data_IF_304117847855
#
_entry.id   IF_304117847855
#
_cell.length_a   1.000
_cell.length_b   1.000
_cell.length_c   1.000
_cell.angle_alpha   90.00
_cell.angle_beta   90.00
_cell.angle_gamma   90.00
#
_symmetry.space_group_name_H-M   'P 1'
#
loop_
_entity.id
_entity.type
_entity.pdbx_description
1 polymer ?
#
# COMPACT_ATOMS: atom_id res chain seq x y z
N UNK A 1 38.76 14.42 1.58
CA UNK A 1 38.87 15.01 3.13
C UNK A 1 38.80 13.93 4.28
N UNK A 2 39.90 14.19 5.39
CA UNK A 2 39.40 12.77 6.17
C UNK A 2 38.92 13.46 7.30
N UNK A 3 38.96 12.16 8.55
CA UNK A 3 37.63 12.89 9.52
C UNK A 3 38.23 14.21 10.47
N UNK A 4 39.24 13.91 10.73
CA UNK A 4 39.56 15.66 11.61
C UNK A 4 39.37 16.55 10.54
N UNK A 5 39.07 16.82 9.35
CA UNK A 5 38.78 17.80 8.78
C UNK A 5 37.45 18.24 8.72
N UNK A 6 36.34 17.21 8.89
CA UNK A 6 35.03 17.62 9.08
C UNK A 6 35.10 18.70 10.17
N UNK A 7 35.17 18.74 11.03
CA UNK A 7 34.93 19.63 12.64
C UNK A 7 35.16 21.36 11.54
N UNK A 8 36.51 21.39 11.05
CA UNK A 8 36.34 22.79 9.83
C UNK A 8 35.52 22.98 9.05
N UNK A 9 35.56 22.13 8.14
CA UNK A 9 34.79 22.39 6.91
C UNK A 9 33.42 22.11 7.04
N UNK A 10 32.40 21.84 8.58
CA UNK A 10 31.02 22.59 9.09
C UNK A 10 31.02 23.36 9.49
N UNK A 11 32.22 24.41 9.96
CA UNK A 11 32.27 25.84 10.35
C UNK A 11 32.07 26.46 9.29
N UNK A 12 32.62 26.29 8.06
CA UNK A 12 32.62 26.93 6.74
C UNK A 12 31.69 26.85 5.54
N UNK A 13 31.27 25.64 5.73
CA UNK A 13 30.00 24.93 4.85
C UNK A 13 28.32 24.85 5.60
N UNK A 14 28.33 25.09 6.70
CA UNK A 14 27.07 24.91 7.52
C UNK A 14 25.70 25.05 7.00
N UNK A 15 25.87 26.51 6.45
CA UNK A 15 24.53 27.32 5.97
C UNK A 15 24.53 26.99 5.15
N UNK A 16 25.29 26.80 3.36
CA UNK A 16 25.03 26.02 2.61
C UNK A 16 24.28 24.68 2.45
N UNK A 17 25.10 23.61 3.37
CA UNK A 17 24.51 22.04 3.65
C UNK A 17 23.35 22.23 4.23
N UNK A 18 22.69 22.91 5.70
CA UNK A 18 21.17 23.12 5.73
C UNK A 18 20.66 23.82 4.48
N UNK A 19 20.60 24.55 3.61
CA UNK A 19 20.29 25.39 2.83
C UNK A 19 19.45 23.99 1.30
N UNK A 20 20.81 23.61 1.06
CA UNK A 20 21.01 22.44 0.26
C UNK A 20 19.81 21.42 0.57
N UNK A 21 19.72 20.83 2.16
CA UNK A 21 19.10 19.81 2.20
C UNK A 21 17.90 20.33 2.53
N UNK A 22 17.11 21.45 2.94
CA UNK A 22 16.16 22.04 3.26
C UNK A 22 15.19 22.25 1.87
N UNK A 23 15.89 22.55 1.16
CA UNK A 23 15.50 23.20 -0.45
C UNK A 23 15.68 21.93 -1.65
N UNK A 24 15.83 20.61 -0.70
CA UNK A 24 15.90 19.36 -2.04
C UNK A 24 17.10 19.51 -2.75
N UNK A 25 17.81 20.01 -3.19
CA UNK A 25 19.16 20.40 -4.17
C UNK A 25 20.17 19.49 -3.63
N UNK A 26 20.42 18.72 -1.76
CA UNK A 26 21.35 18.39 -2.09
C UNK A 26 21.16 16.46 -2.67
N UNK A 27 22.67 16.58 -2.89
CA UNK A 27 23.15 15.34 -3.65
C UNK A 27 24.07 14.69 -3.03
N UNK A 28 23.73 13.09 -2.75
CA UNK A 28 24.85 12.39 -2.07
C UNK A 28 25.97 11.80 -2.85
N UNK A 29 26.92 11.71 -2.17
CA UNK A 29 28.22 11.59 -3.09
C UNK A 29 28.59 10.54 -3.00
N UNK A 30 28.94 9.61 -4.27
CA UNK A 30 28.99 8.49 -4.58
C UNK A 30 29.78 7.51 -3.44
N UNK A 31 29.67 6.41 -3.12
CA UNK A 31 30.35 5.82 -1.70
C UNK A 31 31.46 5.22 -2.35
N UNK A 32 32.89 5.40 -1.54
CA UNK A 32 33.82 4.61 -2.03
C UNK A 32 34.08 3.14 -1.84
N UNK A 33 33.89 2.37 -2.47
CA UNK A 33 34.42 0.94 -2.65
C UNK A 33 35.64 0.67 -1.71
N UNK A 34 35.36 -0.43 -1.16
CA UNK A 34 36.65 -0.98 -0.29
C UNK A 34 36.57 -2.08 -0.67
N UNK A 35 37.31 -3.28 -0.48
CA UNK A 35 37.04 -4.98 -0.60
C UNK A 35 37.39 -5.39 0.90
N UNK A 36 36.43 -6.13 1.55
CA UNK A 36 37.39 -7.01 2.76
C UNK A 36 37.31 -7.95 2.57
N UNK A 37 38.32 -9.06 2.85
CA UNK A 37 37.86 -10.45 3.47
C UNK A 37 36.93 -10.99 4.14
N UNK A 38 35.99 -11.95 3.33
CA UNK A 38 34.76 -12.82 4.42
C UNK A 38 35.50 -13.39 5.73
N UNK A 39 35.26 -13.49 6.95
CA UNK A 39 35.25 -13.91 8.05
C UNK A 39 35.47 -15.70 7.18
N UNK A 40 36.63 -16.56 7.42
CA UNK A 40 37.00 -17.81 6.77
C UNK A 40 37.46 -17.82 5.00
N UNK A 41 37.99 -17.06 4.65
CA UNK A 41 38.87 -16.36 3.38
C UNK A 41 38.34 -17.03 2.41
N UNK A 42 37.01 -17.25 2.22
CA UNK A 42 36.49 -17.53 1.01
C UNK A 42 35.51 -16.70 0.10
N UNK A 43 36.70 -15.88 -0.67
CA UNK A 43 35.78 -14.27 -1.33
C UNK A 43 35.75 -13.20 -0.42
N UNK A 44 35.59 -11.69 -0.96
CA UNK A 44 35.71 -10.51 -0.43
C UNK A 44 34.33 -10.05 -0.58
N UNK A 45 33.92 -8.69 0.69
CA UNK A 45 32.75 -8.17 0.52
C UNK A 45 33.12 -7.03 0.52
N UNK A 46 32.17 -6.15 -0.85
CA UNK A 46 32.42 -5.20 -0.87
C UNK A 46 31.64 -4.23 -0.06
N UNK A 47 32.50 -3.69 0.49
CA UNK A 47 31.80 -2.15 1.15
C UNK A 47 31.73 -0.87 0.37
N UNK A 48 30.83 -0.61 0.52
CA UNK A 48 30.36 1.30 0.25
C UNK A 48 30.52 2.09 1.69
N UNK A 49 31.44 3.10 1.58
CA UNK A 49 32.13 4.00 2.31
C UNK A 49 31.03 5.18 2.65
N UNK A 50 30.46 5.86 3.00
CA UNK A 50 30.07 7.14 2.82
C UNK A 50 31.42 8.16 2.39
N UNK A 51 30.89 9.44 2.60
CA UNK A 51 31.68 10.64 2.52
C UNK A 51 31.50 10.83 3.96
N UNK A 52 32.60 11.80 4.41
CA UNK A 52 32.83 12.34 6.00
C UNK A 52 31.36 13.09 6.44
N UNK A 53 31.19 14.01 5.03
CA UNK A 53 29.73 14.82 5.32
C UNK A 53 28.49 13.81 5.15
N UNK A 54 28.52 13.33 4.25
CA UNK A 54 26.87 12.16 3.93
C UNK A 54 27.25 11.18 5.47
N UNK A 55 28.06 10.57 5.99
CA UNK A 55 28.02 9.94 7.11
C UNK A 55 27.39 11.02 8.28
N UNK A 56 27.50 12.09 8.83
CA UNK A 56 26.67 12.96 9.51
C UNK A 56 25.23 13.30 9.35
N UNK A 57 25.10 13.66 8.51
CA UNK A 57 23.55 13.81 7.28
C UNK A 57 23.19 12.19 7.60
N UNK A 58 23.37 11.10 7.33
CA UNK A 58 22.75 9.84 7.17
C UNK A 58 22.40 9.47 8.76
N UNK A 59 23.43 10.09 9.60
CA UNK A 59 23.46 9.58 11.14
C UNK A 59 22.09 10.59 11.95
N UNK A 60 22.15 11.86 11.17
CA UNK A 60 20.85 12.79 11.41
C UNK A 60 19.69 12.54 11.38
N UNK A 61 19.48 11.67 9.70
CA UNK A 61 18.08 11.36 9.52
C UNK A 61 17.43 9.83 10.50
N UNK A 62 18.69 9.04 10.77
CA UNK A 62 18.62 8.20 11.70
C UNK A 62 18.34 8.49 13.07
N UNK A 63 18.57 9.60 13.43
CA UNK A 63 18.29 9.82 14.66
C UNK A 63 16.93 10.43 14.85
N UNK A 64 16.71 11.13 13.74
CA UNK A 64 15.22 11.27 13.79
C UNK A 64 14.05 10.24 13.97
N UNK A 65 14.34 9.45 12.42
CA UNK A 65 13.48 8.03 11.93
C UNK A 65 13.34 7.34 12.67
N UNK A 66 14.45 6.76 13.74
CA UNK A 66 14.68 5.95 15.23
C UNK A 66 13.69 5.66 16.37
N UNK A 67 13.61 7.01 16.79
CA UNK A 67 11.88 7.39 17.83
C UNK A 67 10.82 6.76 17.23
N UNK A 68 10.50 7.52 15.66
CA UNK A 68 9.50 6.81 15.31
C UNK A 68 9.43 5.48 14.63
N UNK A 69 10.32 4.84 14.15
CA UNK A 69 10.10 3.26 14.05
C UNK A 69 9.98 2.65 15.36
N UNK A 70 10.47 3.19 16.57
CA UNK A 70 10.26 2.52 17.46
C UNK A 70 8.99 2.39 18.09
N UNK A 71 8.25 3.54 17.80
CA UNK A 71 6.72 3.72 18.34
C UNK A 71 6.24 2.93 17.41
N UNK A 72 5.90 2.80 16.43
CA UNK A 72 5.38 2.14 14.94
C UNK A 72 5.34 0.39 15.46
N UNK A 73 6.64 0.33 15.83
CA UNK A 73 6.78 -0.82 15.97
C UNK A 73 6.17 -1.68 17.44
N UNK A 74 5.97 -0.59 18.43
CA UNK A 74 5.29 -0.97 19.38
C UNK A 74 3.67 -0.80 18.92
N UNK A 75 3.14 -0.19 18.56
CA UNK A 75 1.68 -0.15 18.06
C UNK A 75 1.63 -1.07 16.88
N UNK A 76 2.07 -1.62 16.42
CA UNK A 76 2.37 -3.29 15.40
C UNK A 76 2.15 -4.36 16.61
N UNK A 77 2.99 -4.25 17.50
CA UNK A 77 2.99 -5.78 18.58
C UNK A 77 2.13 -5.01 19.75
N UNK A 78 1.43 -4.41 19.52
CA UNK A 78 0.08 -3.97 20.66
C UNK A 78 -0.81 -4.88 19.95
N UNK A 79 -1.11 -5.74 21.42
CA UNK A 79 -2.29 -6.77 21.27
C UNK A 79 -3.35 -6.35 20.97
N UNK A 80 -4.47 -7.62 20.91
CA UNK A 80 -5.52 -7.46 20.58
C UNK A 80 -6.88 -7.77 22.29
N UNK A 81 -7.20 -6.96 21.93
CA UNK A 81 -8.27 -7.36 23.84
C UNK A 81 -9.32 -7.54 23.07
N UNK A 82 -10.17 -9.21 23.70
CA UNK A 82 -11.06 -9.88 22.86
C UNK A 82 -11.70 -11.20 24.33
N UNK A 83 -12.70 -10.50 24.62
CA UNK A 83 -13.33 -11.07 25.89
C UNK A 83 -12.79 -10.68 26.92
N UNK A 84 -12.10 -9.89 27.39
CA UNK A 84 -11.35 -9.25 28.42
C UNK A 84 -10.12 -10.11 28.76
N UNK A 85 -9.43 -10.68 27.46
CA UNK A 85 -7.80 -11.10 27.47
C UNK A 85 -7.30 -10.55 26.50
N UNK A 86 -5.94 -10.14 26.51
CA UNK A 86 -5.39 -9.54 25.64
C UNK A 86 -4.72 -10.78 25.01
N UNK A 87 -5.08 -10.55 23.78
CA UNK A 87 -4.13 -12.07 22.51
C UNK A 87 -2.94 -11.06 22.10
N UNK A 88 -1.95 -11.75 21.99
CA UNK A 88 -0.66 -11.29 21.27
C UNK A 88 -1.02 -11.19 19.79
N UNK A 89 0.00 -10.14 19.40
CA UNK A 89 -0.05 -10.29 17.79
C UNK A 89 1.35 -10.57 17.09
N UNK A 90 1.42 -11.51 15.76
CA UNK A 90 2.53 -11.96 15.69
C UNK A 90 2.64 -11.35 14.55
N UNK A 91 1.99 -10.90 13.69
CA UNK A 91 1.37 -10.21 12.21
C UNK A 91 0.33 -9.44 12.41
N UNK A 92 0.22 -8.77 11.02
CA UNK A 92 -0.37 -7.43 10.77
C UNK A 92 -0.46 -6.12 11.47
N UNK A 93 -1.61 -5.31 11.38
CA UNK A 93 -2.08 -4.13 11.67
C UNK A 93 -3.12 -3.89 12.21
N UNK A 94 -3.02 -3.23 13.60
CA UNK A 94 -4.60 -3.26 13.74
C UNK A 94 -5.51 -2.76 12.85
N UNK A 95 -6.26 -3.25 12.26
CA UNK A 95 -7.89 -2.75 11.62
C UNK A 95 -8.65 -1.45 12.31
N UNK A 96 -8.33 -0.88 11.37
CA UNK A 96 -8.93 0.60 11.70
C UNK A 96 -7.80 1.89 12.70
N UNK A 97 -6.53 1.75 12.57
CA UNK A 97 -5.75 2.50 13.21
C UNK A 97 -5.42 3.53 12.26
N UNK A 98 -5.12 4.76 12.65
CA UNK A 98 -4.77 5.89 11.40
C UNK A 98 -3.14 5.60 10.60
N UNK A 99 -2.79 4.42 11.56
CA UNK A 99 -0.73 4.48 10.81
C UNK A 99 -0.94 3.57 9.38
N UNK A 100 -2.31 2.68 9.46
CA UNK A 100 -2.69 1.33 8.80
C UNK A 100 -2.46 2.01 7.30
N UNK A 101 -3.42 2.74 6.97
CA UNK A 101 -2.96 3.15 5.25
C UNK A 101 -1.71 3.28 4.81
N UNK A 102 -0.97 4.56 5.48
CA UNK A 102 0.23 4.71 5.26
C UNK A 102 1.72 3.53 5.48
N UNK A 103 1.56 2.80 6.25
CA UNK A 103 2.17 1.57 6.34
C UNK A 103 2.15 0.91 5.21
N UNK A 104 0.64 0.32 4.84
CA UNK A 104 0.39 -0.34 3.85
C UNK A 104 0.50 -0.01 2.43
N UNK A 105 0.81 1.31 2.05
CA UNK A 105 1.42 2.06 1.19
C UNK A 105 2.86 1.79 1.11
N UNK A 106 3.76 2.17 2.02
CA UNK A 106 4.83 2.14 2.57
C UNK A 106 5.92 0.60 2.29
N UNK A 107 4.80 -0.31 2.28
CA UNK A 107 4.92 -2.20 2.34
C UNK A 107 5.04 -2.07 0.94
N UNK A 108 3.99 -1.62 -0.01
CA UNK A 108 3.67 -1.87 -1.38
C UNK A 108 4.45 -1.15 -2.23
N UNK A 109 4.79 0.13 -1.69
CA UNK A 109 5.96 0.89 -3.08
C UNK A 109 6.48 0.27 -4.04
N UNK A 110 7.39 -1.13 -3.09
CA UNK A 110 8.32 -2.00 -3.61
C UNK A 110 7.32 -2.86 -5.12
N UNK A 111 6.06 -2.81 -4.11
CA UNK A 111 5.19 -3.84 -5.34
C UNK A 111 5.09 -2.89 -6.61
N UNK A 112 4.36 -1.85 -6.41
CA UNK A 112 4.24 -0.85 -7.64
C UNK A 112 5.71 -1.19 -8.79
N UNK A 113 6.76 -0.61 -7.96
CA UNK A 113 7.87 0.29 -8.84
C UNK A 113 7.87 -1.15 -9.60
N UNK A 114 7.85 -2.48 -9.15
CA UNK A 114 7.55 -3.99 -10.15
C UNK A 114 6.87 -3.76 -10.82
N UNK A 115 5.99 -3.56 -10.68
CA UNK A 115 4.65 -3.34 -11.75
C UNK A 115 4.84 -2.36 -13.28
N UNK A 116 5.54 -1.57 -12.50
CA UNK A 116 6.35 -0.30 -13.22
C UNK A 116 7.31 -0.82 -13.86
N UNK A 117 8.37 -1.57 -13.60
CA UNK A 117 9.88 -1.62 -14.23
C UNK A 117 9.19 -3.02 -15.18
N UNK A 118 7.65 -3.90 -14.98
CA UNK A 118 7.72 -5.04 -15.82
C UNK A 118 7.13 -3.87 -17.12
N UNK A 119 6.28 -3.14 -17.14
CA UNK A 119 5.65 -2.17 -17.66
C UNK A 119 4.18 -2.56 -17.89
N UNK A 120 3.48 -2.70 -16.63
CA UNK A 120 2.35 -3.18 -16.63
C UNK A 120 0.88 -2.01 -16.12
N UNK A 121 0.10 -1.87 -16.88
CA UNK A 121 -0.94 -0.90 -16.59
C UNK A 121 -1.63 -1.61 -14.73
N UNK A 122 -1.91 -0.68 -13.95
CA UNK A 122 -2.38 -1.28 -12.83
C UNK A 122 -3.17 -0.19 -12.13
N UNK A 123 -4.13 -0.17 -11.02
CA UNK A 123 -4.68 0.62 -10.56
C UNK A 123 -4.67 -0.28 -8.90
N UNK A 124 -4.37 0.50 -7.91
CA UNK A 124 -4.32 -0.05 -6.28
C UNK A 124 -4.81 0.89 -5.45
N UNK A 125 -5.40 0.47 -4.52
CA UNK A 125 -6.19 1.42 -3.60
C UNK A 125 -5.84 0.52 -2.30
N UNK A 126 -4.91 1.03 -1.47
CA UNK A 126 -4.32 0.10 -0.19
C UNK A 126 -3.98 -1.24 -0.24
N UNK A 127 -4.91 -2.12 -0.20
CA UNK A 127 -4.36 -3.63 -0.52
C UNK A 127 -5.31 -4.35 -1.28
N UNK A 128 -6.18 -3.30 -1.87
CA UNK A 128 -6.62 -3.68 -3.13
C UNK A 128 -6.39 -3.33 -4.74
N UNK A 129 -5.91 -4.21 -5.35
CA UNK A 129 -5.51 -3.75 -6.75
C UNK A 129 -5.74 -4.45 -7.86
N UNK A 130 -5.87 -4.12 -9.09
CA UNK A 130 -6.20 -4.75 -10.81
C UNK A 130 -5.09 -4.03 -11.48
N UNK A 131 -4.46 -5.11 -12.13
CA UNK A 131 -3.51 -5.13 -13.27
C UNK A 131 -4.61 -5.32 -14.59
N UNK A 132 -4.20 -4.69 -15.83
CA UNK A 132 -5.08 -4.82 -16.79
C UNK A 132 -4.18 -4.88 -17.19
N UNK A 133 -4.53 -6.18 -18.55
CA UNK A 133 -4.00 -7.63 -19.46
C UNK A 133 -4.72 -7.38 -20.36
N UNK A 134 -4.23 -7.59 -21.69
CA UNK A 134 -4.97 -8.18 -22.92
C UNK A 134 -5.61 -9.50 -23.39
N UNK A 135 -4.86 -10.42 -22.26
CA UNK A 135 -5.99 -12.20 -22.41
C UNK A 135 -6.01 -12.51 -21.24
N UNK A 136 -6.74 -13.55 -21.35
CA UNK A 136 -6.92 -14.65 -19.85
C UNK A 136 -5.58 -15.17 -19.68
N UNK A 137 -4.63 -15.30 -20.13
CA UNK A 137 -3.45 -16.04 -20.60
C UNK A 137 -2.82 -15.44 -20.01
N UNK A 138 -2.45 -14.08 -20.58
CA UNK A 138 -1.77 -13.00 -19.68
C UNK A 138 -2.21 -12.79 -18.32
N UNK A 139 -3.36 -12.77 -18.25
CA UNK A 139 -3.78 -12.41 -16.92
C UNK A 139 -3.47 -13.85 -15.76
N UNK A 140 -3.69 -14.74 -15.99
CA UNK A 140 -3.54 -16.21 -15.13
C UNK A 140 -1.66 -16.16 -14.85
N UNK A 141 -0.95 -15.84 -16.21
CA UNK A 141 0.94 -15.82 -15.82
C UNK A 141 1.21 -14.67 -14.93
N UNK A 142 0.31 -13.64 -15.17
CA UNK A 142 1.08 -12.69 -14.18
C UNK A 142 0.10 -12.39 -12.85
N UNK A 143 -0.97 -13.36 -12.44
CA UNK A 143 -1.27 -13.17 -11.19
C UNK A 143 -0.46 -14.77 -10.60
N UNK A 144 0.11 -15.46 -11.25
CA UNK A 144 1.41 -16.66 -10.42
C UNK A 144 2.31 -15.36 -10.23
N UNK A 145 2.98 -14.67 -11.42
CA UNK A 145 3.84 -14.10 -11.27
C UNK A 145 3.98 -13.03 -9.87
N UNK A 146 2.72 -12.34 -9.74
CA UNK A 146 2.58 -11.46 -8.62
C UNK A 146 2.23 -11.73 -7.86
N UNK A 147 2.20 -13.11 -7.57
CA UNK A 147 1.39 -14.12 -6.34
C UNK A 147 3.35 -14.39 -5.53
N UNK A 148 3.76 -15.30 -6.58
CA UNK A 148 5.04 -15.69 -6.10
C UNK A 148 5.97 -14.50 -5.84
N UNK A 149 5.97 -12.64 -6.35
CA UNK A 149 6.72 -11.55 -5.88
C UNK A 149 5.75 -11.62 -4.25
N UNK A 150 4.22 -11.60 -4.15
CA UNK A 150 4.48 -10.61 -3.18
C UNK A 150 4.31 -12.11 -1.76
N UNK A 151 4.51 -13.21 -2.21
CA UNK A 151 4.50 -14.10 -1.15
C UNK A 151 6.46 -14.21 -0.89
N UNK A 152 7.05 -14.82 -1.50
CA UNK A 152 8.30 -14.65 -2.01
C UNK A 152 8.82 -13.06 -1.07
N UNK A 153 8.58 -12.27 -1.61
CA UNK A 153 9.96 -11.17 -1.68
C UNK A 153 8.98 -10.10 -0.41
N UNK A 154 7.40 -10.33 -0.41
CA UNK A 154 7.27 -9.17 0.53
C UNK A 154 6.59 -10.06 1.82
N UNK A 155 6.36 -11.37 1.67
CA UNK A 155 5.97 -12.40 1.96
C UNK A 155 4.45 -11.51 3.09
N UNK A 156 3.99 -11.46 1.94
CA UNK A 156 2.40 -10.84 1.66
C UNK A 156 1.87 -12.54 1.21
N UNK A 157 0.40 -13.00 2.39
CA UNK A 157 -0.46 -13.55 1.64
C UNK A 157 -1.29 -13.49 0.84
N UNK A 158 -1.26 -13.78 -0.21
CA UNK A 158 -2.93 -13.34 -1.11
C UNK A 158 -3.84 -14.34 -0.93
N UNK A 159 -5.32 -13.20 -0.60
CA UNK A 159 -6.04 -14.00 -0.93
C UNK A 159 -6.75 -14.49 -2.09
N UNK A 160 -6.87 -15.76 -2.29
CA UNK A 160 -7.17 -16.49 -3.37
C UNK A 160 -8.44 -16.72 -3.67
N UNK A 161 -8.90 -16.76 -2.32
CA UNK A 161 -10.71 -16.62 -3.01
C UNK A 161 -11.05 -15.51 -3.75
N UNK A 162 -10.89 -14.08 -3.10
CA UNK A 162 -10.88 -13.16 -3.62
C UNK A 162 -10.12 -12.21 -5.02
N UNK A 163 -9.36 -13.18 -5.01
CA UNK A 163 -8.02 -12.86 -6.19
C UNK A 163 -8.53 -13.80 -7.22
N UNK A 164 -8.25 -13.25 -8.81
CA UNK A 164 -8.88 -13.67 -9.95
C UNK A 164 -8.85 -13.32 -11.04
N UNK A 165 -7.86 -14.01 -12.17
CA UNK A 165 -8.16 -13.64 -13.49
C UNK A 165 -9.09 -13.55 -14.57
N UNK A 166 -9.67 -12.35 -14.49
CA UNK A 166 -11.35 -12.01 -14.80
C UNK A 166 -11.80 -11.69 -15.83
N UNK A 167 -12.69 -11.65 -16.44
CA UNK A 167 -13.15 -10.15 -17.38
C UNK A 167 -13.44 -9.05 -16.00
N UNK A 168 -12.73 -7.53 -16.90
CA UNK A 168 -12.95 -6.85 -16.30
C UNK A 168 -14.68 -6.29 -15.96
N UNK A 169 -15.56 -6.60 -16.76
CA UNK A 169 -17.08 -6.51 -16.65
C UNK A 169 -17.23 -7.47 -15.59
N UNK A 170 -17.10 -8.88 -15.02
CA UNK A 170 -17.48 -9.84 -13.89
C UNK A 170 -16.78 -9.23 -12.27
N UNK A 171 -15.69 -7.84 -12.44
CA UNK A 171 -15.08 -7.50 -11.61
C UNK A 171 -15.76 -6.12 -11.24
N UNK A 172 -15.58 -6.04 -9.92
CA UNK A 172 -15.97 -4.59 -9.13
C UNK A 172 -14.89 -4.20 -8.43
N UNK A 173 -14.69 -3.24 -8.80
CA UNK A 173 -13.78 -2.30 -7.74
C UNK A 173 -14.19 -0.62 -6.97
N UNK A 174 -13.78 -0.86 -6.07
CA UNK A 174 -14.30 0.66 -5.06
C UNK A 174 -15.56 0.79 -5.32
N UNK A 175 -16.37 -0.27 -5.10
CA UNK A 175 -17.73 0.05 -5.58
C UNK A 175 -18.73 -0.13 -6.78
N UNK A 176 -18.03 0.34 -7.44
CA UNK A 176 -18.08 0.70 -9.37
C UNK A 176 -17.73 -1.24 -10.19
N UNK A 177 -17.65 -1.09 -11.17
CA UNK A 177 -17.71 -2.04 -12.51
C UNK A 177 -17.52 -1.41 -13.57
N UNK A 178 -16.66 -2.01 -14.41
CA UNK A 178 -16.44 -1.06 -15.81
C UNK A 178 -17.07 -2.24 -16.60
N UNK A 179 -17.98 -1.65 -17.30
CA UNK A 179 -18.97 -2.20 -18.67
C UNK A 179 -18.27 -2.13 -20.15
N UNK A 180 -18.94 -3.15 -20.80
CA UNK A 180 -18.75 -3.25 -21.97
C UNK A 180 -18.26 -1.74 -22.93
N UNK A 181 -17.36 -1.53 -23.77
CA UNK A 181 -16.63 -0.80 -24.59
C UNK A 181 -16.49 0.28 -23.30
N UNK A 182 -15.69 0.56 -21.99
CA UNK A 182 -15.23 1.05 -21.40
C UNK A 182 -15.72 2.18 -20.43
N UNK A 183 -17.37 1.65 -20.47
CA UNK A 183 -18.38 2.56 -19.88
C UNK A 183 -18.26 2.76 -17.86
N UNK A 184 -18.30 3.16 -17.33
CA UNK A 184 -18.21 3.02 -15.93
C UNK A 184 -19.43 2.87 -15.65
N UNK A 185 -19.97 1.74 -14.51
CA UNK A 185 -21.30 1.45 -14.16
C UNK A 185 -21.07 1.36 -12.79
N UNK A 186 -22.35 1.01 -12.07
CA UNK A 186 -22.33 0.63 -10.49
C UNK A 186 -22.36 -0.53 -10.25
N UNK A 187 -21.63 -1.14 -9.31
CA UNK A 187 -21.88 -2.31 -9.10
C UNK A 187 -23.23 -2.55 -8.53
N UNK A 188 -23.36 -4.03 -8.25
CA UNK A 188 -25.12 -4.48 -8.16
C UNK A 188 -25.39 -4.09 -6.38
N UNK A 189 -24.10 -4.62 -6.02
CA UNK A 189 -24.19 -4.45 -4.49
C UNK A 189 -24.10 -3.17 -3.88
N UNK A 190 -23.41 -2.28 -4.45
CA UNK A 190 -23.97 -0.99 -4.07
C UNK A 190 -25.33 -0.08 -4.43
N UNK A 191 -25.77 -0.81 -5.83
CA UNK A 191 -27.48 -0.13 -6.04
C UNK A 191 -28.20 -0.71 -4.52
N UNK A 192 -27.94 -2.52 -4.51
CA UNK A 192 -28.64 -2.74 -3.63
C UNK A 192 -28.28 -1.97 -2.39
N UNK A 193 -27.19 -1.97 -1.73
CA UNK A 193 -26.94 -1.30 -0.32
C UNK A 193 -27.95 0.51 -0.50
N UNK A 194 -27.56 0.97 -1.19
CA UNK A 194 -28.33 2.28 -1.17
C UNK A 194 -29.55 2.37 -0.86
N UNK A 195 -30.56 0.84 -2.13
CA UNK A 195 -31.67 0.79 -2.07
C UNK A 195 -31.83 0.38 -0.31
N UNK A 196 -31.55 -0.20 0.40
CA UNK A 196 -31.69 -0.78 1.43
C UNK A 196 -31.73 0.22 2.55
N UNK A 197 -30.35 1.01 2.56
CA UNK A 197 -30.62 2.36 3.16
C UNK A 197 -31.58 3.54 3.26
N UNK A 198 -31.81 3.86 1.61
CA UNK A 198 -33.67 4.63 1.65
C UNK A 198 -34.44 3.50 2.41
N UNK A 199 -34.52 2.81 1.91
CA UNK A 199 -35.91 1.98 2.70
C UNK A 199 -35.76 2.32 4.25
N UNK A 200 -34.30 1.99 5.25
CA UNK A 200 -34.42 2.48 6.32
C UNK A 200 -34.73 3.93 6.95
N UNK A 201 -33.92 4.57 5.94
CA UNK A 201 -34.70 6.13 6.04
C UNK A 201 -35.82 6.62 6.18
N UNK A 202 -36.46 6.03 4.91
CA UNK A 202 -37.86 6.10 4.99
C UNK A 202 -39.01 5.30 5.94
N UNK A 203 -38.38 4.35 6.71
CA UNK A 203 -39.26 3.83 7.75
C UNK A 203 -39.02 4.69 9.08
N UNK A 204 -37.77 4.81 9.25
CA UNK A 204 -37.33 5.92 10.38
C UNK A 204 -37.95 7.62 10.44
N UNK A 205 -38.34 7.89 9.09
CA UNK A 205 -38.84 9.00 8.98
C UNK A 205 -40.18 9.23 7.79
N UNK A 206 -41.36 8.51 7.86
CA UNK A 206 -42.09 8.79 6.75
C UNK A 206 -42.40 10.03 6.56
N UNK A 207 -41.63 10.01 5.48
CA UNK A 207 -42.00 11.16 4.60
C UNK A 207 -43.26 11.29 4.61
N UNK A 208 -44.28 12.19 4.14
CA UNK A 208 -45.94 12.06 3.36
C UNK A 208 -45.29 12.14 2.11
N UNK A 209 -45.45 10.99 1.50
CA UNK A 209 -45.28 11.38 0.14
C UNK A 209 -47.13 11.97 -0.47
N UNK A 210 -46.95 13.72 -0.51
CA UNK A 210 -48.16 13.83 -0.94
C UNK A 210 -48.25 13.03 -2.36
N UNK A 211 -49.85 12.94 -2.59
CA UNK A 211 -50.28 12.37 -3.79
C UNK A 211 -49.67 13.23 -5.04
N UNK A 212 -48.54 13.38 -5.93
CA UNK A 212 -48.33 13.64 -6.78
C UNK A 212 -47.71 12.45 -7.97
N UNK A 213 -48.42 12.19 -8.59
CA UNK A 213 -48.81 11.33 -9.59
C UNK A 213 -46.74 10.94 -10.31
N UNK A 214 -46.69 9.76 -10.12
CA UNK A 214 -45.12 9.23 -10.49
C UNK A 214 -46.12 7.71 -10.88
N UNK A 215 -45.94 7.73 -12.02
CA UNK A 215 -46.35 6.51 -13.24
C UNK A 215 -45.84 5.58 -12.98
N UNK A 216 -46.60 4.00 -12.67
CA UNK A 216 -45.99 2.39 -13.16
C UNK A 216 -44.60 2.38 -13.11
N UNK A 217 -44.19 1.17 -12.30
CA UNK A 217 -42.87 0.42 -12.37
C UNK A 217 -43.65 -0.74 -12.23
N UNK A 218 -43.58 -1.79 -12.94
CA UNK A 218 -43.80 -3.00 -12.67
C UNK A 218 -42.61 -3.96 -11.50
N UNK A 219 -43.30 -3.89 -10.47
CA UNK A 219 -42.84 -4.72 -9.41
C UNK A 219 -42.30 -6.31 -9.96
N UNK A 220 -40.82 -6.84 -10.50
CA UNK A 220 -41.36 -8.08 -10.56
C UNK A 220 -40.35 -8.67 -9.44
N UNK A 221 -41.60 -10.04 -8.90
CA UNK A 221 -41.15 -10.47 -7.51
C UNK A 221 -40.61 -12.05 -8.00
N UNK A 222 -39.05 -12.22 -7.59
CA UNK A 222 -38.25 -13.62 -7.53
C UNK A 222 -38.50 -13.97 -6.27
N UNK A 223 -39.01 -15.34 -6.00
CA UNK A 223 -38.64 -16.01 -4.54
C UNK A 223 -36.63 -16.59 -4.75
N UNK A 224 -36.31 -16.13 -3.71
CA UNK A 224 -34.70 -17.16 -3.61
C UNK A 224 -34.98 -17.75 -2.93
N UNK A 225 -34.67 -19.31 -3.42
CA UNK A 225 -35.03 -20.38 -2.29
C UNK A 225 -33.29 -20.96 -2.23
N UNK A 226 -32.98 -21.01 -1.21
CA UNK A 226 -31.57 -21.37 -0.69
C UNK A 226 -31.66 -22.83 -0.23
N UNK A 227 -30.53 -23.94 -0.74
CA UNK A 227 -29.92 -24.53 0.22
C UNK A 227 -28.34 -24.79 -0.29
#
# INVERSE_FOLDING_TARGET
>A
MTVADLRPWVADNRERLIVSLLDGSYRPQSVRGVEIPKPGGKGVRQLGIPTVVDRPVQQAILQILEPLLRIIRRFLQAGMMSHGVCIERHEGTPQGGPLSPILANLLLDDFDKELEKRGHHFCRYADDGNIYVRSRKAGERVMASVTAFLEGKLQLKVNRQKSAAAYVEERQFLGHRLLAGGKLGLAPKSLTRAKDRIRDINRRRPVPIGAGQYQSWTVWYFPSFHT
#
